data_IF_163363479505
#
_entry.id   IF_163363479505
#
_cell.length_a   1.000
_cell.length_b   1.000
_cell.length_c   1.000
_cell.angle_alpha   90.00
_cell.angle_beta   90.00
_cell.angle_gamma   90.00
#
_symmetry.space_group_name_H-M   'P 1'
#
loop_
_entity.id
_entity.type
_entity.pdbx_description
1 polymer ?
#
# COMPACT_ATOMS: atom_id res chain seq x y z
N UNK A 1 22.88 1.44 4.18
CA UNK A 1 22.80 2.84 4.65
C UNK A 1 24.05 3.76 5.07
N UNK A 2 24.51 5.17 5.03
CA UNK A 2 25.50 5.77 5.47
C UNK A 2 24.83 5.63 7.15
N UNK A 3 25.46 5.43 8.23
CA UNK A 3 24.86 5.82 9.81
C UNK A 3 25.78 7.15 10.04
N UNK A 4 24.71 7.84 11.04
CA UNK A 4 25.47 8.95 11.40
C UNK A 4 27.31 9.24 11.81
N UNK A 5 27.60 10.08 10.93
CA UNK A 5 29.10 10.34 11.34
C UNK A 5 29.32 10.46 12.70
N UNK A 6 30.73 10.82 13.60
CA UNK A 6 31.04 10.77 14.77
C UNK A 6 30.91 12.30 15.11
N UNK A 7 30.65 13.35 13.94
CA UNK A 7 30.31 14.62 14.45
C UNK A 7 28.74 14.92 14.49
N UNK A 8 27.90 14.42 13.63
CA UNK A 8 26.82 13.98 13.65
C UNK A 8 26.11 13.76 15.08
N UNK A 9 26.98 12.27 15.75
CA UNK A 9 26.68 11.84 17.08
C UNK A 9 26.91 13.13 18.16
N UNK A 10 28.04 13.83 18.15
CA UNK A 10 28.11 14.35 18.80
C UNK A 10 27.39 15.69 19.11
N UNK A 11 26.89 16.01 17.82
CA UNK A 11 26.08 17.29 18.21
C UNK A 11 24.77 16.87 18.46
N UNK A 12 23.77 15.51 17.91
CA UNK A 12 22.43 14.94 18.83
C UNK A 12 23.13 14.60 20.16
N UNK A 13 23.86 14.07 20.77
CA UNK A 13 24.34 14.26 22.12
C UNK A 13 24.42 15.39 22.64
N UNK A 14 24.93 16.82 22.24
CA UNK A 14 24.49 18.35 22.82
C UNK A 14 22.91 18.39 22.68
N UNK A 15 22.64 18.68 21.81
CA UNK A 15 21.48 18.53 21.85
C UNK A 15 20.15 17.96 22.55
N UNK A 16 20.64 16.75 22.56
CA UNK A 16 19.78 15.79 23.43
C UNK A 16 20.15 16.42 25.61
N UNK A 17 21.57 16.75 25.44
CA UNK A 17 22.11 17.17 26.68
C UNK A 17 21.14 18.56 27.15
N UNK A 18 20.96 19.52 26.26
CA UNK A 18 20.95 21.06 25.89
C UNK A 18 18.94 20.64 26.33
N UNK A 19 18.18 19.70 25.71
CA UNK A 19 17.01 19.50 26.25
C UNK A 19 16.91 18.80 27.61
N UNK A 20 17.01 18.61 27.70
CA UNK A 20 17.13 17.33 29.11
C UNK A 20 17.79 18.09 30.36
N UNK A 21 18.41 19.49 30.14
CA UNK A 21 18.69 20.52 31.07
C UNK A 21 17.44 21.72 31.07
N UNK A 22 17.06 22.34 29.84
CA UNK A 22 15.50 22.72 29.54
C UNK A 22 14.52 22.31 30.17
N UNK A 23 14.52 21.29 30.28
CA UNK A 23 13.51 19.88 30.88
C UNK A 23 13.30 20.14 32.18
N UNK A 24 15.12 19.89 32.89
CA UNK A 24 14.70 20.15 34.42
C UNK A 24 14.93 21.42 35.04
N UNK A 25 15.18 22.49 33.97
CA UNK A 25 14.88 24.04 34.63
C UNK A 25 13.50 24.64 35.21
N UNK A 26 12.33 23.97 33.75
CA UNK A 26 11.10 23.63 34.35
C UNK A 26 10.64 23.27 35.04
N UNK A 27 10.83 22.23 35.54
CA UNK A 27 10.47 21.21 36.40
C UNK A 27 10.77 22.20 37.67
N UNK A 28 12.02 22.39 38.01
CA UNK A 28 12.44 23.28 38.77
C UNK A 28 11.94 24.81 39.50
N UNK A 29 11.28 25.12 38.41
CA UNK A 29 11.03 26.13 37.98
C UNK A 29 11.83 27.25 37.92
N UNK A 30 13.61 26.69 37.22
CA UNK A 30 14.47 28.10 37.17
C UNK A 30 14.84 28.92 36.31
N UNK A 31 15.54 30.07 36.71
CA UNK A 31 15.73 31.20 35.31
C UNK A 31 16.45 30.01 34.38
N UNK A 32 16.40 30.68 33.18
CA UNK A 32 16.71 29.75 31.94
C UNK A 32 18.38 29.89 31.47
N UNK A 33 18.79 30.54 32.82
CA UNK A 33 20.66 29.88 32.46
C UNK A 33 21.39 29.40 33.94
N UNK A 34 19.90 28.91 34.72
CA UNK A 34 20.61 28.25 35.43
C UNK A 34 21.02 26.82 35.54
N UNK A 35 22.45 27.11 35.84
CA UNK A 35 23.08 25.18 35.26
C UNK A 35 23.50 24.54 36.79
N UNK A 36 24.03 23.82 36.94
CA UNK A 36 24.68 22.87 37.97
C UNK A 36 26.08 24.01 38.59
N UNK A 37 26.08 24.70 39.41
CA UNK A 37 27.38 25.52 39.62
C UNK A 37 27.75 25.26 41.13
N UNK A 38 29.23 24.96 40.86
CA UNK A 38 29.62 24.68 42.44
C UNK A 38 29.57 25.46 43.37
N UNK A 39 28.90 26.60 43.85
CA UNK A 39 28.34 27.30 44.51
C UNK A 39 27.08 26.88 45.29
N UNK A 40 26.92 26.29 44.49
CA UNK A 40 25.22 25.72 45.34
C UNK A 40 25.37 24.95 46.59
N UNK A 41 24.18 24.87 47.60
CA UNK A 41 24.14 23.75 48.43
C UNK A 41 23.95 22.42 47.59
N UNK A 42 24.71 21.22 48.16
CA UNK A 42 24.93 19.85 47.76
C UNK A 42 23.33 19.29 47.61
N UNK A 43 22.44 20.00 48.36
CA UNK A 43 20.90 19.56 48.39
C UNK A 43 20.49 20.14 47.05
N UNK A 44 20.65 20.84 46.91
CA UNK A 44 20.08 21.74 45.56
C UNK A 44 21.03 21.36 44.41
N UNK A 45 22.01 20.95 43.97
CA UNK A 45 22.77 20.04 43.13
C UNK A 45 21.96 18.77 43.07
N UNK A 46 22.14 18.40 44.35
CA UNK A 46 21.58 17.08 43.97
C UNK A 46 19.79 16.65 43.51
N UNK A 47 19.00 18.04 43.97
CA UNK A 47 17.52 18.11 43.16
C UNK A 47 17.64 18.13 41.18
N UNK A 48 18.68 19.15 41.41
CA UNK A 48 19.14 19.71 39.70
C UNK A 48 19.44 18.13 39.12
N UNK A 49 20.54 17.28 39.55
CA UNK A 49 20.93 16.56 38.80
C UNK A 49 19.68 15.26 38.59
N UNK A 50 18.74 14.73 39.72
CA UNK A 50 17.79 14.42 39.53
C UNK A 50 16.75 14.43 38.54
N UNK A 51 16.63 15.49 38.47
CA UNK A 51 15.61 16.35 37.44
C UNK A 51 16.15 16.24 35.49
N UNK A 52 17.57 16.31 35.82
CA UNK A 52 18.20 16.16 34.52
C UNK A 52 18.26 14.81 34.40
N UNK A 53 18.05 14.18 35.08
CA UNK A 53 18.18 12.40 34.62
C UNK A 53 16.72 11.74 34.95
N UNK A 54 15.98 12.54 35.52
CA UNK A 54 14.19 12.47 34.90
C UNK A 54 14.00 12.50 33.77
N UNK A 55 14.41 14.34 33.36
CA UNK A 55 14.41 14.65 31.91
C UNK A 55 14.76 13.41 30.81
N UNK A 56 15.56 13.24 31.13
CA UNK A 56 17.10 12.34 29.87
C UNK A 56 15.91 11.16 29.89
N UNK A 57 15.36 10.61 30.99
CA UNK A 57 14.35 9.42 31.04
C UNK A 57 13.52 9.56 29.98
N UNK A 58 12.93 10.51 30.17
CA UNK A 58 11.42 11.16 29.03
C UNK A 58 11.96 11.27 27.77
N UNK A 59 12.79 11.93 27.72
CA UNK A 59 13.31 11.96 26.42
C UNK A 59 13.75 10.21 25.47
N UNK A 60 14.18 9.76 26.41
CA UNK A 60 14.57 8.19 25.77
C UNK A 60 13.17 7.52 25.57
N UNK A 61 12.33 7.69 26.30
CA UNK A 61 10.83 6.87 25.97
C UNK A 61 10.18 7.76 24.78
N UNK A 62 10.36 8.73 24.90
CA UNK A 62 9.84 9.46 23.34
C UNK A 62 10.59 9.33 22.11
N UNK A 63 11.82 9.15 22.34
CA UNK A 63 12.27 8.83 21.35
C UNK A 63 12.28 7.51 20.49
N UNK A 64 11.89 6.33 21.91
CA UNK A 64 11.61 4.87 21.25
C UNK A 64 10.59 5.05 20.63
N UNK A 65 9.14 5.60 20.82
CA UNK A 65 7.99 6.03 20.52
C UNK A 65 8.23 6.38 19.17
N UNK A 66 9.01 7.05 18.63
CA UNK A 66 9.09 8.19 17.56
C UNK A 66 9.53 6.85 16.72
N UNK A 67 11.22 6.15 17.28
CA UNK A 67 11.54 5.22 16.68
C UNK A 67 10.90 3.79 16.21
N UNK A 68 9.87 3.35 16.61
CA UNK A 68 8.59 2.74 16.32
C UNK A 68 8.14 3.44 15.23
N UNK A 69 7.39 4.43 14.76
CA UNK A 69 6.35 5.42 14.34
C UNK A 69 7.18 5.44 13.08
N UNK A 70 9.08 5.63 13.06
CA UNK A 70 9.65 5.69 11.78
C UNK A 70 10.02 4.43 11.50
N UNK A 71 10.18 3.24 11.90
CA UNK A 71 9.82 1.61 11.46
C UNK A 71 8.41 1.61 10.89
N UNK A 72 7.76 1.80 11.86
CA UNK A 72 6.13 1.73 10.60
C UNK A 72 6.08 2.27 9.47
N UNK A 73 6.63 3.25 9.29
CA UNK A 73 6.85 4.56 8.16
C UNK A 73 7.81 3.85 6.97
N UNK A 74 8.55 2.94 7.54
CA UNK A 74 9.36 2.74 6.77
C UNK A 74 8.95 1.05 6.11
N UNK A 75 8.50 0.29 6.74
CA UNK A 75 7.91 -1.08 6.43
C UNK A 75 6.34 -0.71 5.65
N UNK A 76 5.64 0.51 6.17
CA UNK A 76 4.53 0.86 4.97
C UNK A 76 5.10 1.42 3.66
N UNK A 77 6.12 1.62 3.51
CA UNK A 77 7.45 2.19 2.41
C UNK A 77 8.07 0.97 1.75
N UNK A 78 7.79 -0.48 2.31
CA UNK A 78 8.21 -2.19 1.72
C UNK A 78 9.47 -1.99 2.37
N UNK A 79 10.51 -1.58 3.34
CA UNK A 79 11.39 -2.29 4.10
C UNK A 79 10.79 -3.26 4.90
N UNK A 80 11.95 -3.88 4.93
CA UNK A 80 11.71 -5.18 5.56
C UNK A 80 12.63 -5.48 6.66
N UNK A 81 12.71 -6.23 7.61
CA UNK A 81 13.67 -6.46 8.89
C UNK A 81 15.15 -6.10 8.87
N UNK A 82 15.17 -6.89 7.77
CA UNK A 82 16.98 -6.73 7.43
C UNK A 82 17.38 -5.09 7.25
N UNK A 83 16.25 -4.85 6.32
CA UNK A 83 16.63 -3.18 6.25
C UNK A 83 16.27 -2.03 7.40
N UNK A 84 15.79 -2.43 7.97
CA UNK A 84 15.36 -1.71 9.64
C UNK A 84 16.20 -2.08 10.18
N UNK A 85 16.40 -3.57 10.87
CA UNK A 85 17.37 -3.41 11.44
C UNK A 85 19.04 -3.02 11.24
N UNK A 86 19.57 -2.66 10.19
CA UNK A 86 20.47 -2.52 9.31
C UNK A 86 20.65 -1.01 9.46
N UNK A 87 19.46 -0.04 9.46
CA UNK A 87 18.70 1.08 9.92
C UNK A 87 19.31 1.70 11.21
N UNK A 88 18.88 0.72 12.35
CA UNK A 88 18.74 1.05 13.75
C UNK A 88 19.93 0.10 14.18
N UNK A 89 21.20 -0.10 13.66
CA UNK A 89 22.08 -0.74 14.03
C UNK A 89 22.17 -2.28 14.80
N UNK A 90 21.24 -2.84 14.35
CA UNK A 90 20.39 -4.29 14.72
C UNK A 90 20.56 -5.11 13.86
N UNK A 91 20.46 -6.70 14.64
CA UNK A 91 19.74 -7.70 13.30
C UNK A 91 19.11 -7.59 13.16
N UNK A 92 18.35 -8.56 12.30
CA UNK A 92 17.11 -8.49 11.41
C UNK A 92 15.75 -9.33 12.68
N UNK A 93 16.79 -9.94 13.63
CA UNK A 93 15.84 -10.79 14.70
C UNK A 93 15.73 -9.92 15.82
N UNK A 94 16.90 -9.02 15.86
CA UNK A 94 16.23 -7.50 16.96
C UNK A 94 15.55 -7.02 16.43
N UNK A 95 15.23 -6.13 15.36
CA UNK A 95 14.10 -5.45 15.00
C UNK A 95 13.02 -6.38 14.71
N UNK A 96 13.11 -7.67 14.80
CA UNK A 96 12.10 -7.83 14.35
C UNK A 96 10.84 -8.38 15.88
N UNK A 97 12.08 -8.55 16.81
CA UNK A 97 11.36 -8.54 18.77
C UNK A 97 11.02 -7.10 18.99
N UNK A 98 11.78 -6.07 18.74
CA UNK A 98 11.61 -4.89 18.58
C UNK A 98 9.94 -4.13 18.75
N UNK A 99 9.75 -4.26 17.13
CA UNK A 99 9.15 -3.51 16.24
C UNK A 99 7.89 -5.45 15.74
N UNK A 100 7.28 -6.16 16.50
CA UNK A 100 6.48 -6.63 15.48
C UNK A 100 5.49 -6.20 15.00
N UNK A 101 5.34 -7.10 14.04
CA UNK A 101 4.19 -7.23 12.91
C UNK A 101 4.38 -6.26 11.47
N UNK A 102 5.76 -5.84 11.20
CA UNK A 102 5.86 -5.04 10.36
C UNK A 102 6.10 -5.95 9.15
N UNK A 103 6.23 -7.50 9.15
CA UNK A 103 6.63 -8.01 7.92
C UNK A 103 5.78 -7.93 6.95
N UNK A 104 4.19 -8.30 7.17
CA UNK A 104 3.08 -8.33 6.25
C UNK A 104 3.03 -6.90 5.74
N UNK A 105 2.99 -5.42 6.76
CA UNK A 105 3.20 -4.48 5.48
C UNK A 105 3.87 -4.29 4.52
N UNK A 106 5.49 -4.33 5.09
CA UNK A 106 6.44 -4.46 3.85
C UNK A 106 6.03 -5.64 2.64
N UNK A 107 5.93 -6.96 3.26
CA UNK A 107 5.56 -8.08 1.97
C UNK A 107 4.16 -7.39 1.23
N UNK A 108 2.97 -6.56 1.68
CA UNK A 108 2.08 -5.99 0.90
C UNK A 108 2.55 -4.79 -0.15
N UNK A 109 3.41 -4.13 0.10
CA UNK A 109 3.78 -3.12 -0.31
C UNK A 109 4.78 -3.56 -1.33
N UNK A 110 5.66 -4.67 -1.08
CA UNK A 110 6.45 -5.22 -1.85
C UNK A 110 6.01 -5.91 -3.36
N UNK A 111 4.96 -6.27 -2.96
CA UNK A 111 3.98 -7.09 -3.85
C UNK A 111 2.78 -5.96 -4.54
N UNK A 112 3.11 -4.32 -4.21
CA UNK A 112 2.12 -3.57 -4.88
C UNK A 112 3.19 -3.20 -6.13
N UNK A 113 4.35 -2.81 -5.34
CA UNK A 113 5.48 -2.47 -6.31
C UNK A 113 5.80 -3.12 -7.22
N UNK A 114 6.05 -4.38 -7.02
CA UNK A 114 6.30 -5.94 -7.95
C UNK A 114 5.04 -5.81 -9.19
N UNK A 115 3.79 -5.77 -8.79
CA UNK A 115 3.01 -5.45 -9.95
C UNK A 115 3.04 -3.95 -10.74
N UNK A 116 2.66 -3.43 -9.89
CA UNK A 116 3.50 -1.90 -10.46
C UNK A 116 4.17 -1.91 -11.87
N UNK A 117 5.64 -1.87 -10.90
CA UNK A 117 6.82 -2.23 -12.29
C UNK A 117 7.04 -2.98 -13.22
N UNK A 118 5.73 -3.86 -13.44
CA UNK A 118 5.59 -5.29 -14.58
C UNK A 118 4.60 -5.28 -15.14
N UNK A 119 3.56 -3.95 -14.48
CA UNK A 119 2.38 -4.18 -15.84
C UNK A 119 1.55 -2.08 -15.43
N UNK A 120 2.08 -1.74 -14.62
CA UNK A 120 1.78 -0.34 -14.29
C UNK A 120 1.56 0.67 -15.63
N UNK A 121 2.47 0.83 -16.81
CA UNK A 121 2.37 0.81 -18.06
C UNK A 121 1.21 0.96 -18.93
N UNK A 122 1.13 -1.13 -18.99
CA UNK A 122 -0.34 -1.47 -19.63
C UNK A 122 -1.49 -1.17 -18.66
N UNK A 123 -1.46 -1.05 -17.84
CA UNK A 123 -2.94 -0.74 -16.61
C UNK A 123 -2.93 0.67 -17.28
N UNK A 124 -2.01 1.65 -17.16
CA UNK A 124 -2.18 3.08 -17.32
C UNK A 124 -2.77 3.89 -19.05
N UNK A 125 -2.19 2.60 -19.58
CA UNK A 125 -2.71 2.96 -21.23
C UNK A 125 -3.67 2.34 -21.38
N UNK A 126 -4.24 1.22 -21.10
CA UNK A 126 -5.45 0.91 -20.72
C UNK A 126 -6.71 1.66 -20.56
N UNK A 127 -6.21 2.30 -18.85
CA UNK A 127 -7.22 3.38 -18.55
C UNK A 127 -7.42 4.86 -19.42
N UNK A 128 -5.88 4.88 -20.09
CA UNK A 128 -6.52 6.20 -21.24
C UNK A 128 -6.90 5.81 -22.43
N UNK A 129 -7.12 4.42 -22.87
CA UNK A 129 -8.18 4.02 -24.08
C UNK A 129 -9.35 3.57 -23.48
N UNK A 130 -9.74 3.60 -22.05
CA UNK A 130 -11.30 3.44 -22.01
C UNK A 130 -11.88 4.97 -21.62
N UNK A 131 -10.74 6.00 -21.25
CA UNK A 131 -11.42 7.23 -21.14
C UNK A 131 -11.62 7.95 -22.53
N UNK A 132 -10.54 7.87 -23.52
CA UNK A 132 -10.68 8.30 -24.72
C UNK A 132 -12.29 7.83 -25.59
N UNK A 133 -12.22 6.26 -25.31
CA UNK A 133 -13.64 5.89 -26.02
C UNK A 133 -14.54 6.30 -25.51
N UNK A 134 -15.01 6.99 -24.28
CA UNK A 134 -15.71 7.46 -23.66
C UNK A 134 -15.79 9.16 -24.09
N UNK A 135 -14.86 9.75 -24.53
CA UNK A 135 -14.58 11.63 -24.93
C UNK A 135 -15.97 11.57 -25.97
N UNK A 136 -16.30 12.57 -25.56
CA UNK A 136 -17.93 13.40 -26.30
C UNK A 136 -19.13 13.04 -25.24
N UNK A 137 -19.29 11.63 -24.51
CA UNK A 137 -20.18 11.76 -24.15
C UNK A 137 -20.16 12.11 -22.70
N UNK A 138 -21.60 12.40 -21.78
CA UNK A 138 -21.68 12.64 -20.57
C UNK A 138 -20.69 12.05 -19.83
N UNK A 139 -20.22 12.33 -18.90
CA UNK A 139 -18.98 12.17 -18.50
C UNK A 139 -19.49 11.56 -17.01
N UNK A 140 -19.63 10.17 -16.69
CA UNK A 140 -19.74 9.68 -15.56
C UNK A 140 -18.66 10.20 -14.46
N UNK A 141 -19.37 10.43 -13.03
CA UNK A 141 -18.83 10.67 -12.09
C UNK A 141 -17.55 10.08 -11.52
N UNK A 142 -17.24 8.36 -12.13
CA UNK A 142 -16.36 7.24 -11.96
C UNK A 142 -15.52 7.81 -12.80
N UNK A 143 -15.60 8.12 -14.24
CA UNK A 143 -14.77 8.63 -15.13
C UNK A 143 -13.91 10.10 -14.71
N UNK A 144 -14.21 10.47 -14.17
CA UNK A 144 -13.99 11.96 -13.87
C UNK A 144 -13.08 11.60 -12.74
N UNK A 145 -13.41 10.38 -11.74
CA UNK A 145 -12.41 10.45 -10.17
C UNK A 145 -11.30 9.44 -11.23
N UNK A 146 -11.67 8.79 -11.99
CA UNK A 146 -10.16 7.52 -12.90
C UNK A 146 -9.36 8.79 -13.20
N UNK A 147 -9.38 9.47 -14.45
CA UNK A 147 -9.06 10.66 -14.75
C UNK A 147 -8.31 11.26 -13.46
N UNK A 148 -8.94 12.03 -12.57
CA UNK A 148 -8.12 12.59 -11.56
C UNK A 148 -7.10 11.58 -10.83
N UNK A 149 -7.58 10.27 -10.54
CA UNK A 149 -6.44 9.16 -10.32
C UNK A 149 -5.45 8.77 -10.97
N UNK A 150 -5.58 8.60 -12.05
CA UNK A 150 -4.52 8.54 -13.40
C UNK A 150 -3.61 10.06 -13.19
N UNK A 151 -4.45 11.29 -13.13
CA UNK A 151 -2.92 12.32 -13.13
C UNK A 151 -2.21 12.06 -11.98
N UNK A 152 -2.85 11.74 -10.34
CA UNK A 152 -2.10 11.48 -9.49
C UNK A 152 -0.88 10.92 -9.42
N UNK A 153 -1.28 9.64 -10.20
CA UNK A 153 -0.39 8.59 -9.80
C UNK A 153 0.69 8.97 -11.27
N UNK A 154 0.44 9.65 -12.13
CA UNK A 154 1.51 9.88 -12.85
C UNK A 154 2.43 10.63 -12.68
N UNK A 155 2.32 11.65 -11.48
CA UNK A 155 2.96 12.87 -10.94
C UNK A 155 3.79 12.42 -9.72
N UNK A 156 2.62 11.18 -9.35
CA UNK A 156 3.46 10.81 -7.70
C UNK A 156 5.18 10.49 -7.59
N UNK A 157 5.75 10.90 -7.34
CA UNK A 157 6.97 10.40 -6.72
C UNK A 157 7.00 8.69 -6.61
N UNK A 158 7.74 8.27 -6.53
CA UNK A 158 8.06 6.59 -6.44
C UNK A 158 7.30 6.33 -4.83
N UNK A 159 7.53 6.77 -4.20
CA UNK A 159 7.42 6.38 -2.44
C UNK A 159 5.57 7.13 -2.62
N UNK A 160 5.33 7.85 -3.26
CA UNK A 160 4.08 8.25 -3.25
C UNK A 160 2.73 7.03 -4.22
N UNK A 161 3.54 6.90 -4.86
CA UNK A 161 2.62 5.68 -6.21
C UNK A 161 1.80 5.10 -5.44
N UNK A 162 2.58 4.03 -4.49
CA UNK A 162 1.72 2.86 -3.76
C UNK A 162 0.43 3.48 -2.88
N UNK A 163 0.57 4.80 -2.37
CA UNK A 163 -0.87 4.91 -1.88
C UNK A 163 -2.06 5.65 -3.29
N UNK A 164 -1.20 6.25 -3.96
CA UNK A 164 -2.29 6.66 -5.23
C UNK A 164 -2.52 5.37 -6.14
N UNK A 165 -2.24 4.19 -5.97
CA UNK A 165 -1.85 3.04 -6.83
C UNK A 165 -3.26 2.17 -6.24
N UNK A 166 -3.38 2.38 -4.76
CA UNK A 166 -4.88 1.96 -4.52
C UNK A 166 -6.29 2.34 -5.11
N UNK A 167 -6.08 3.68 -4.68
CA UNK A 167 -7.37 4.63 -5.35
C UNK A 167 -7.44 4.68 -7.03
N UNK A 168 -6.16 4.49 -7.85
CA UNK A 168 -6.66 4.67 -9.01
C UNK A 168 -7.10 3.25 -9.49
N UNK A 169 -6.76 1.88 -9.10
CA UNK A 169 -7.64 0.36 -8.77
C UNK A 169 -8.96 0.57 -8.67
N UNK A 170 -9.29 1.27 -7.60
CA UNK A 170 -10.36 0.98 -6.99
C UNK A 170 -11.32 1.75 -8.05
N UNK A 171 -10.57 3.01 -8.40
CA UNK A 171 -11.76 3.69 -9.45
C UNK A 171 -11.79 2.69 -10.77
N UNK A 172 -10.44 2.21 -11.05
CA UNK A 172 -10.65 1.64 -12.48
C UNK A 172 -11.87 0.10 -12.54
N UNK A 173 -12.02 -0.17 -11.16
CA UNK A 173 -12.62 -1.10 -10.54
C UNK A 173 -14.25 -0.58 -10.65
N UNK A 174 -14.83 0.33 -10.51
CA UNK A 174 -15.84 1.61 -10.00
C UNK A 174 -16.28 1.74 -11.90
N UNK A 175 -15.38 1.51 -12.90
CA UNK A 175 -15.37 1.95 -14.33
C UNK A 175 -15.88 0.54 -14.43
N UNK A 176 -14.85 -0.23 -14.40
CA UNK A 176 -15.03 -1.56 -15.46
C UNK A 176 -16.23 -2.38 -14.56
N UNK A 177 -16.54 -1.61 -13.66
CA UNK A 177 -18.33 -2.41 -13.14
C UNK A 177 -19.43 -1.66 -13.62
N UNK A 178 -19.25 -0.51 -13.75
CA UNK A 178 -20.03 0.79 -14.37
C UNK A 178 -20.37 0.82 -15.64
N UNK A 179 -19.74 1.01 -16.30
CA UNK A 179 -19.19 1.60 -18.00
C UNK A 179 -20.47 0.48 -18.37
N UNK A 180 -21.65 1.07 -19.28
CA UNK A 180 -22.33 0.63 -20.01
C UNK A 180 -21.22 -0.12 -21.34
N UNK A 181 -21.16 -1.43 -22.24
CA UNK A 181 -21.13 -1.69 -23.01
C UNK A 181 -21.11 -0.94 -24.07
N UNK A 182 -19.45 -0.46 -24.53
CA UNK A 182 -19.57 0.65 -25.79
C UNK A 182 -19.91 -0.08 -27.23
N UNK A 183 -20.69 0.72 -28.36
CA UNK A 183 -20.88 -0.12 -29.69
C UNK A 183 -19.75 -0.22 -30.17
N UNK A 184 -18.13 0.35 -29.85
CA UNK A 184 -16.86 0.59 -30.45
C UNK A 184 -16.08 -0.98 -30.09
N UNK A 185 -15.82 -1.92 -30.76
CA UNK A 185 -14.71 -3.41 -30.56
C UNK A 185 -14.17 -2.67 -29.61
N UNK A 186 -13.02 -1.79 -30.00
CA UNK A 186 -12.01 -1.39 -29.38
C UNK A 186 -12.01 -0.98 -28.34
N UNK A 187 -13.37 -0.37 -27.76
CA UNK A 187 -13.46 0.15 -26.50
C UNK A 187 -14.30 -0.81 -25.61
N UNK A 188 -14.50 -1.66 -26.31
CA UNK A 188 -15.17 -3.24 -25.76
C UNK A 188 -13.74 -3.98 -24.89
N UNK A 189 -12.68 -4.09 -25.67
CA UNK A 189 -11.74 -4.98 -25.56
C UNK A 189 -10.93 -4.25 -24.43
N UNK A 190 -11.08 -2.85 -24.64
CA UNK A 190 -10.30 -1.97 -23.63
C UNK A 190 -10.61 -1.74 -22.22
N UNK A 191 -12.27 -2.04 -21.94
CA UNK A 191 -12.87 -2.20 -20.41
C UNK A 191 -12.47 -3.65 -20.34
N UNK A 192 -12.68 -4.36 -20.85
CA UNK A 192 -12.46 -5.64 -20.57
C UNK A 192 -11.03 -6.09 -20.06
N UNK A 193 -10.23 -6.01 -20.86
CA UNK A 193 -8.51 -5.70 -20.60
C UNK A 193 -8.36 -4.91 -18.97
N UNK A 194 -8.97 -3.47 -18.95
CA UNK A 194 -9.02 -3.02 -17.69
C UNK A 194 -9.35 -3.77 -16.31
N UNK A 195 -10.38 -4.51 -16.77
CA UNK A 195 -11.18 -5.05 -15.59
C UNK A 195 -10.23 -6.22 -15.30
N UNK A 196 -9.66 -7.11 -16.05
CA UNK A 196 -8.62 -8.31 -16.02
C UNK A 196 -6.84 -7.64 -15.40
N UNK A 197 -7.10 -6.24 -14.97
CA UNK A 197 -5.78 -5.75 -14.81
C UNK A 197 -5.97 -5.39 -13.62
N UNK A 198 -7.70 -5.28 -13.20
CA UNK A 198 -7.79 -4.70 -11.73
C UNK A 198 -8.05 -5.97 -10.64
N UNK A 199 -8.40 -6.98 -11.77
CA UNK A 199 -9.11 -8.11 -11.15
C UNK A 199 -7.49 -8.86 -10.51
N UNK A 200 -5.91 -8.58 -11.62
CA UNK A 200 -5.06 -9.19 -10.98
C UNK A 200 -4.36 -8.51 -10.24
N UNK A 201 -4.46 -6.90 -10.25
CA UNK A 201 -3.80 -6.43 -9.36
C UNK A 201 -4.18 -6.68 -8.00
N UNK A 202 -5.38 -6.93 -7.90
CA UNK A 202 -5.88 -7.34 -6.21
C UNK A 202 -5.47 -8.79 -6.47
N UNK A 203 -5.66 -9.62 -7.27
CA UNK A 203 -4.47 -10.81 -6.85
C UNK A 203 -3.72 -10.86 -6.59
N UNK A 204 -2.82 -10.44 -7.01
CA UNK A 204 -1.43 -10.12 -6.87
C UNK A 204 -0.94 -9.30 -5.34
N UNK A 205 -1.95 -8.19 -4.95
CA UNK A 205 -1.70 -7.75 -3.84
C UNK A 205 -2.23 -7.95 -2.57
N UNK A 206 -3.31 -8.54 -2.24
CA UNK A 206 -3.75 -9.08 -1.38
C UNK A 206 -3.02 -10.54 -0.63
N UNK A 207 -3.00 -10.64 0.87
CA UNK A 207 -2.25 -11.77 1.73
C UNK A 207 -3.22 -12.37 1.58
N UNK A 208 -4.92 -12.17 1.41
CA UNK A 208 -5.76 -12.73 2.12
C UNK A 208 -6.22 -13.32 0.92
N UNK A 209 -5.33 -14.44 -0.18
CA UNK A 209 -6.16 -15.36 -1.06
C UNK A 209 -7.42 -16.20 -0.41
N UNK A 210 -6.79 -16.35 0.78
CA UNK A 210 -7.34 -16.89 1.84
C UNK A 210 -8.93 -16.50 2.28
N UNK A 211 -9.48 -15.25 1.80
CA UNK A 211 -11.01 -14.62 2.23
C UNK A 211 -11.88 -14.69 1.15
N UNK A 212 -10.87 -15.15 0.29
CA UNK A 212 -11.65 -15.93 -0.84
C UNK A 212 -11.31 -17.60 -1.03
N UNK A 213 -10.77 -18.31 -0.24
CA UNK A 213 -10.79 -19.83 -0.09
C UNK A 213 -12.60 -19.67 0.56
N UNK A 214 -13.39 -19.43 -0.17
CA UNK A 214 -15.13 -19.99 0.35
C UNK A 214 -14.92 -21.71 0.04
N UNK A 215 -14.30 -22.37 0.88
CA UNK A 215 -14.43 -23.52 0.78
C UNK A 215 -16.08 -23.79 0.23
N UNK A 216 -15.96 -24.50 -0.97
CA UNK A 216 -17.32 -24.64 -1.86
C UNK A 216 -17.72 -23.99 -2.63
N UNK A 217 -17.02 -23.31 -3.62
CA UNK A 217 -17.26 -22.38 -4.75
C UNK A 217 -17.12 -23.42 -5.60
N UNK A 218 -18.18 -23.36 -6.20
CA UNK A 218 -18.16 -24.08 -7.71
C UNK A 218 -17.99 -23.37 -8.73
N UNK A 219 -17.50 -23.95 -9.76
CA UNK A 219 -18.27 -22.78 -10.77
C UNK A 219 -19.68 -22.80 -11.45
N UNK A 220 -19.97 -21.37 -11.36
CA UNK A 220 -21.32 -21.65 -11.94
C UNK A 220 -22.10 -21.85 -13.23
N UNK A 221 -21.30 -22.80 -13.53
CA UNK A 221 -21.94 -23.14 -14.69
C UNK A 221 -22.22 -24.89 -14.19
N UNK A 222 -23.40 -25.45 -14.72
CA UNK A 222 -24.44 -26.67 -14.21
C UNK A 222 -23.54 -27.61 -13.94
N UNK A 223 -23.46 -28.35 -13.29
CA UNK A 223 -22.05 -29.54 -13.72
C UNK A 223 -21.16 -29.70 -13.64
N UNK A 224 -20.39 -28.08 -13.39
CA UNK A 224 -18.42 -28.15 -13.44
C UNK A 224 -18.40 -28.54 -12.60
N UNK A 225 -17.51 -29.68 -12.59
CA UNK A 225 -16.54 -30.21 -11.51
C UNK A 225 -15.53 -29.34 -11.21
N UNK A 226 -14.95 -28.37 -11.93
CA UNK A 226 -14.23 -27.77 -12.09
C UNK A 226 -14.11 -26.50 -11.19
N UNK A 227 -12.49 -26.16 -10.17
CA UNK A 227 -12.68 -25.07 -9.64
C UNK A 227 -12.83 -23.73 -10.21
N UNK A 228 -13.33 -22.78 -9.78
CA UNK A 228 -13.38 -21.51 -10.45
C UNK A 228 -12.12 -21.00 -10.34
N UNK A 229 -11.71 -19.97 -11.17
CA UNK A 229 -10.33 -19.21 -11.18
C UNK A 229 -10.50 -17.36 -11.12
N UNK A 230 -11.87 -17.57 -11.55
CA UNK A 230 -12.07 -15.95 -11.96
C UNK A 230 -13.62 -16.10 -11.28
N UNK A 231 -13.88 -14.51 -10.70
CA UNK A 231 -15.75 -14.23 -10.97
C UNK A 231 -15.77 -13.49 -12.25
N UNK A 232 -17.17 -13.45 -12.95
CA UNK A 232 -17.44 -12.48 -14.06
C UNK A 232 -18.58 -11.65 -13.81
N UNK A 233 -18.71 -10.80 -13.94
CA UNK A 233 -20.13 -9.97 -14.17
C UNK A 233 -20.06 -10.34 -16.06
N UNK A 234 -22.05 -11.05 -15.66
CA UNK A 234 -22.57 -11.15 -16.88
C UNK A 234 -23.71 -10.67 -17.00
N UNK A 235 -24.54 -9.84 -17.80
CA UNK A 235 -24.92 -8.67 -18.20
C UNK A 235 -26.91 -9.28 -17.87
N UNK A 236 -26.75 -11.01 -18.31
CA UNK A 236 -27.79 -12.06 -18.65
C UNK A 236 -28.28 -12.13 -16.80
N UNK A 237 -27.72 -12.12 -16.32
CA UNK A 237 -27.79 -12.80 -14.33
C UNK A 237 -27.63 -11.00 -13.47
N UNK A 238 -28.65 -10.34 -13.83
CA UNK A 238 -29.09 -9.46 -12.36
C UNK A 238 -27.85 -9.09 -11.97
N UNK A 239 -26.82 -8.49 -13.19
CA UNK A 239 -25.51 -8.11 -12.36
C UNK A 239 -24.68 -8.48 -10.98
N UNK A 240 -24.95 -10.01 -11.27
CA UNK A 240 -24.16 -10.60 -10.32
C UNK A 240 -22.71 -11.41 -10.71
N UNK A 241 -21.71 -11.53 -9.65
CA UNK A 241 -20.30 -12.01 -10.18
C UNK A 241 -20.72 -13.55 -9.90
N UNK A 242 -20.25 -13.86 -10.87
CA UNK A 242 -20.43 -15.33 -11.16
C UNK A 242 -19.12 -16.61 -11.51
N UNK A 243 -18.88 -17.01 -10.21
CA UNK A 243 -17.45 -17.83 -10.38
C UNK A 243 -17.56 -18.89 -11.29
N UNK A 244 -16.11 -18.56 -12.01
CA UNK A 244 -16.23 -19.52 -13.71
C UNK A 244 -14.63 -20.01 -13.39
N UNK A 245 -14.89 -21.54 -14.11
CA UNK A 245 -13.07 -22.24 -14.16
C UNK A 245 -12.96 -21.37 -15.30
N UNK A 246 -11.43 -21.88 -15.39
CA UNK A 246 -10.77 -21.68 -16.66
C UNK A 246 -11.76 -21.36 -18.23
N UNK A 247 -12.12 -22.45 -18.74
CA UNK A 247 -12.49 -22.40 -19.86
C UNK A 247 -14.33 -21.71 -19.86
N UNK A 248 -14.90 -22.12 -18.98
CA UNK A 248 -16.25 -21.59 -18.65
C UNK A 248 -15.89 -19.68 -19.16
N UNK A 249 -15.49 -19.22 -17.94
CA UNK A 249 -14.47 -18.11 -18.39
C UNK A 249 -14.13 -17.29 -19.93
N UNK A 250 -13.24 -18.10 -20.22
CA UNK A 250 -12.66 -18.00 -21.64
C UNK A 250 -13.98 -17.11 -22.67
N UNK A 251 -14.60 -18.83 -22.69
CA UNK A 251 -16.15 -18.92 -23.47
C UNK A 251 -17.14 -17.94 -23.47
N UNK A 252 -17.43 -17.45 -21.56
CA UNK A 252 -18.14 -16.47 -21.70
C UNK A 252 -17.44 -14.81 -22.23
N UNK A 253 -16.11 -14.71 -21.98
CA UNK A 253 -16.19 -13.32 -22.59
C UNK A 253 -15.54 -13.34 -23.56
N UNK A 254 -15.92 -14.13 -24.84
CA UNK A 254 -16.68 -13.95 -26.13
C UNK A 254 -17.59 -13.26 -25.97
N UNK A 255 -18.30 -12.99 -25.46
CA UNK A 255 -19.92 -12.57 -25.42
C UNK A 255 -19.27 -10.99 -24.82
N UNK A 256 -19.89 -10.05 -25.99
CA UNK A 256 -19.13 -8.54 -25.95
C UNK A 256 -19.65 -8.04 -24.40
N UNK A 257 -20.25 -8.83 -23.52
CA UNK A 257 -20.65 -7.81 -22.36
C UNK A 257 -20.15 -8.70 -20.94
N UNK A 258 -19.15 -9.61 -21.30
CA UNK A 258 -18.93 -10.20 -20.11
C UNK A 258 -17.64 -9.64 -19.86
N UNK A 259 -16.92 -9.52 -18.32
CA UNK A 259 -15.78 -8.90 -17.51
C UNK A 259 -15.42 -10.01 -15.92
N UNK A 260 -13.90 -9.70 -16.50
CA UNK A 260 -13.20 -10.32 -14.73
C UNK A 260 -13.15 -9.52 -14.33
N UNK A 261 -13.87 -9.49 -12.96
CA UNK A 261 -13.92 -9.03 -12.01
C UNK A 261 -13.74 -9.07 -10.67
N UNK A 262 -12.90 -10.08 -10.35
CA UNK A 262 -12.08 -10.85 -9.50
C UNK A 262 -11.30 -11.91 -10.20
N UNK A 263 -10.43 -12.20 -9.16
CA UNK A 263 -9.39 -13.48 -9.33
C UNK A 263 -8.82 -14.03 -8.64
N UNK A 264 -8.33 -15.28 -8.24
CA UNK A 264 -8.06 -15.88 -7.09
C UNK A 264 -6.68 -16.05 -6.98
N UNK A 265 -5.80 -16.08 -8.14
CA UNK A 265 -4.65 -16.04 -8.41
C UNK A 265 -4.36 -15.16 -9.26
N UNK A 266 -2.42 -15.06 -9.04
CA UNK A 266 -1.98 -14.15 -9.98
C UNK A 266 -1.86 -14.02 -11.40
N UNK A 267 -1.59 -13.79 -12.18
CA UNK A 267 -1.83 -13.28 -14.03
C UNK A 267 -3.04 -14.51 -14.49
N UNK A 268 -4.25 -14.82 -13.54
CA UNK A 268 -4.96 -15.60 -14.11
C UNK A 268 -5.85 -15.02 -15.26
N UNK A 269 -6.56 -13.79 -14.17
CA UNK A 269 -7.37 -12.79 -15.00
C UNK A 269 -6.88 -12.87 -16.45
N UNK A 270 -5.34 -12.18 -16.62
CA UNK A 270 -4.93 -11.76 -17.89
C UNK A 270 -4.54 -12.86 -18.71
N UNK A 271 -4.33 -14.20 -18.51
CA UNK A 271 -4.59 -15.82 -19.12
C UNK A 271 -5.85 -15.89 -19.78
N UNK A 272 -6.67 -15.53 -18.94
CA UNK A 272 -8.29 -15.79 -19.21
C UNK A 272 -8.64 -14.77 -20.42
N UNK A 273 -8.02 -13.43 -20.32
CA UNK A 273 -8.65 -12.51 -21.39
C UNK A 273 -7.77 -12.63 -22.46
N UNK A 274 -6.65 -13.03 -22.25
CA UNK A 274 -5.30 -13.30 -23.95
C UNK A 274 -6.50 -14.22 -24.79
N UNK A 275 -6.63 -15.61 -23.74
CA UNK A 275 -7.15 -16.39 -24.56
C UNK A 275 -8.75 -15.98 -25.22
N UNK A 276 -9.11 -15.69 -24.21
CA UNK A 276 -10.57 -15.18 -25.36
C UNK A 276 -10.28 -14.57 -26.44
N UNK A 277 -9.52 -13.78 -26.54
CA UNK A 277 -9.46 -12.91 -27.72
C UNK A 277 -7.86 -13.16 -28.40
N UNK A 278 -7.52 -13.89 -28.54
CA UNK A 278 -6.38 -14.19 -29.37
C UNK A 278 -5.34 -13.74 -29.33
N UNK A 279 -4.85 -13.60 -28.71
CA UNK A 279 -3.59 -12.46 -27.95
C UNK A 279 -2.63 -13.52 -27.51
#
# INVERSE_FOLDING_TARGET
MRGLSDAQRAALTTAVDQLAWTAAREMLELEPDAGPRSDLPDADLRQMWLAALTSLLAIRESAEQLAASAALSAAQRGADYPAIGDAAGMTRQGARRKWPGLAGLAEGQQRKLKWWNSRGDQFTECVRAVLAATEGQRESPWQADLRKRLTEIEKASPAQRIDAFDMVVVAAHAVALRSPTPADPTAVLAIGLLAALTADAYAATNTHASLIIRGDIACGADDCPADPVVELLRPDIAHEAVPACHQHAVDALRQADSRIVAAYQQNVALSVFAEAHGE
#
